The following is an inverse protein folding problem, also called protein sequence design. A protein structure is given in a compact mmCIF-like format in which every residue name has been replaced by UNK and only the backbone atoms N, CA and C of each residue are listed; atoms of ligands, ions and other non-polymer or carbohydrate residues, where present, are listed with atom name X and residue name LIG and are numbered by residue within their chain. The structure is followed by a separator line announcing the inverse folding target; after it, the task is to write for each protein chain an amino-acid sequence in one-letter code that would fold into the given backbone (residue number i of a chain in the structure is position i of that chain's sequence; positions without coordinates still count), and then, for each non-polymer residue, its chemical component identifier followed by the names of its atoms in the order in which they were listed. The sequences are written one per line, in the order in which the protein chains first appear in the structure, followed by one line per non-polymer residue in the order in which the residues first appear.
data_IF_129579499219
#
_entry.id   IF_129579499219
#
_cell.length_a   1.000
_cell.length_b   1.000
_cell.length_c   1.000
_cell.angle_alpha   90.00
_cell.angle_beta   90.00
_cell.angle_gamma   90.00
#
_symmetry.space_group_name_H-M   'P 1'
#
loop_
_entity.id
_entity.type
_entity.pdbx_description
1 polymer ?
#
# COMPACT_ATOMS: atom_id res chain seq x y z
N UNK A 1 -19.64 -1.20 36.16
CA UNK A 1 -18.05 -1.22 35.69
C UNK A 1 -18.28 -2.56 34.94
N UNK A 2 -18.14 -1.36 33.88
CA UNK A 2 -18.34 -2.73 32.11
C UNK A 2 -16.74 -3.03 32.21
N UNK A 3 -16.49 -4.63 32.19
CA UNK A 3 -15.64 -5.12 32.31
C UNK A 3 -15.67 -5.93 30.78
N UNK A 4 -15.04 -4.73 29.54
CA UNK A 4 -14.81 -6.05 28.40
C UNK A 4 -13.84 -6.28 27.86
N UNK A 5 -13.30 -7.83 27.79
CA UNK A 5 -12.45 -8.34 27.46
C UNK A 5 -11.84 -8.13 26.05
N UNK A 6 -10.62 -7.86 26.16
CA UNK A 6 -10.27 -7.24 25.11
C UNK A 6 -10.03 -8.64 24.16
N UNK A 7 -10.90 -7.75 22.73
CA UNK A 7 -10.89 -9.03 22.07
C UNK A 7 -9.40 -9.08 21.43
N UNK A 8 -9.44 -11.00 21.23
CA UNK A 8 -8.05 -11.22 20.55
C UNK A 8 -7.82 -10.24 19.41
N UNK A 9 -6.08 -9.95 19.30
CA UNK A 9 -6.23 -9.45 17.90
C UNK A 9 -6.26 -10.03 17.18
N UNK A 10 -6.99 -10.25 15.89
CA UNK A 10 -7.61 -11.10 14.57
C UNK A 10 -6.33 -12.10 14.48
N UNK A 11 -6.49 -13.70 15.17
CA UNK A 11 -5.73 -14.78 14.60
C UNK A 11 -6.06 -15.24 13.12
N UNK A 12 -5.30 -14.35 12.36
CA UNK A 12 -5.06 -14.85 11.15
C UNK A 12 -4.86 -16.40 11.30
N UNK A 13 -5.55 -17.57 10.99
CA UNK A 13 -4.62 -18.83 10.75
C UNK A 13 -4.52 -18.96 9.37
N UNK A 14 -3.40 -19.04 8.78
CA UNK A 14 -3.04 -19.43 7.57
C UNK A 14 -2.86 -20.81 7.72
N UNK A 15 -2.79 -21.64 8.10
CA UNK A 15 -2.41 -22.90 8.52
C UNK A 15 -3.31 -23.78 8.62
N UNK A 16 -3.41 -25.41 8.29
CA UNK A 16 -4.43 -26.40 8.42
C UNK A 16 -3.93 -27.56 8.34
N UNK A 17 -4.48 -28.64 9.21
CA UNK A 17 -4.43 -30.31 8.98
C UNK A 17 -4.79 -30.53 7.68
N UNK A 18 -4.79 -31.00 6.55
CA UNK A 18 -5.18 -31.76 5.81
C UNK A 18 -5.35 -33.50 5.95
N UNK A 19 -6.85 -33.52 6.62
CA UNK A 19 -7.05 -35.02 7.18
C UNK A 19 -7.62 -35.86 5.27
N UNK A 20 -7.37 -37.39 5.27
CA UNK A 20 -7.06 -37.74 4.42
C UNK A 20 -8.94 -38.83 4.64
N UNK A 21 -9.68 -39.64 4.39
CA UNK A 21 -10.29 -40.45 4.04
C UNK A 21 -9.91 -41.44 4.99
N UNK A 22 -10.72 -42.03 5.64
CA UNK A 22 -10.09 -43.91 6.37
C UNK A 22 -9.97 -44.83 5.21
N UNK A 23 -8.83 -45.53 4.75
CA UNK A 23 -8.57 -46.43 3.69
C UNK A 23 -7.57 -46.01 2.52
N UNK A 24 -7.82 -44.72 2.30
CA UNK A 24 -6.80 -43.85 1.84
C UNK A 24 -5.35 -44.40 1.56
N UNK A 25 -4.64 -44.70 2.80
CA UNK A 25 -3.46 -44.96 3.15
C UNK A 25 -2.52 -43.68 2.83
N UNK A 26 -3.32 -42.52 2.97
CA UNK A 26 -2.38 -41.14 3.34
C UNK A 26 -2.34 -40.77 4.69
N UNK A 27 -1.21 -40.49 5.33
CA UNK A 27 -1.13 -39.12 6.22
C UNK A 27 -1.71 -38.13 6.19
N UNK A 28 -2.31 -37.74 7.20
CA UNK A 28 -2.40 -36.34 7.60
C UNK A 28 -1.45 -35.66 6.65
N UNK A 29 -1.74 -34.00 6.34
CA UNK A 29 -0.60 -32.82 5.81
C UNK A 29 -0.66 -31.89 6.51
N UNK A 30 0.29 -31.26 7.22
CA UNK A 30 0.03 -29.40 7.68
C UNK A 30 0.42 -28.89 7.03
N UNK A 31 -0.36 -27.79 6.37
CA UNK A 31 -0.07 -26.85 5.61
C UNK A 31 0.17 -25.58 5.63
N UNK A 32 1.07 -25.30 5.49
CA UNK A 32 1.17 -23.92 5.95
C UNK A 32 1.12 -23.04 4.65
N UNK A 33 0.37 -21.75 4.54
CA UNK A 33 0.37 -20.75 3.39
C UNK A 33 0.62 -19.90 3.75
N UNK A 34 1.65 -19.46 2.24
CA UNK A 34 2.45 -18.21 2.58
C UNK A 34 1.58 -17.02 2.37
N UNK A 35 1.68 -15.89 2.85
CA UNK A 35 1.62 -14.60 3.02
C UNK A 35 1.68 -13.75 1.44
N UNK A 36 0.75 -13.62 0.67
CA UNK A 36 1.03 -12.87 -0.66
C UNK A 36 2.14 -11.72 -0.25
N UNK A 37 1.95 -10.95 0.59
CA UNK A 37 2.77 -9.96 1.20
C UNK A 37 4.18 -10.19 1.83
N UNK A 38 4.91 -11.52 1.60
CA UNK A 38 5.78 -12.06 2.11
C UNK A 38 6.35 -12.62 3.70
N UNK A 39 7.31 -12.43 3.91
CA UNK A 39 7.59 -12.15 5.22
C UNK A 39 7.63 -10.70 6.10
N UNK A 40 7.46 -10.82 7.37
CA UNK A 40 7.17 -9.38 8.25
C UNK A 40 8.15 -9.79 9.32
N UNK A 41 8.78 -8.16 9.46
CA UNK A 41 9.27 -8.27 10.89
C UNK A 41 9.22 -7.17 11.92
N UNK A 42 8.15 -6.16 11.51
CA UNK A 42 8.06 -5.13 12.71
C UNK A 42 6.26 -4.79 11.68
N UNK A 43 5.84 -4.21 13.04
CA UNK A 43 4.21 -3.65 12.27
C UNK A 43 4.43 -2.02 12.21
N UNK A 44 3.80 -1.16 11.58
CA UNK A 44 3.74 0.12 11.69
C UNK A 44 3.16 1.15 12.54
N UNK A 45 3.80 1.77 12.98
CA UNK A 45 2.92 2.49 14.32
C UNK A 45 1.61 3.21 13.60
N UNK A 46 1.66 4.00 12.96
CA UNK A 46 0.65 4.59 12.38
C UNK A 46 -0.12 3.97 10.95
N UNK A 47 0.14 3.33 10.27
CA UNK A 47 -0.44 2.19 9.67
C UNK A 47 -1.19 0.67 10.64
N UNK A 48 -0.71 0.65 11.32
CA UNK A 48 -0.82 -0.81 11.68
C UNK A 48 -0.14 -2.31 10.98
N UNK A 49 -0.01 -1.88 9.84
CA UNK A 49 0.10 -2.77 8.82
C UNK A 49 1.65 -3.59 9.30
N UNK A 50 1.59 -4.70 8.89
CA UNK A 50 2.84 -5.31 8.72
C UNK A 50 3.34 -5.53 7.81
N UNK A 51 5.19 -5.74 7.71
CA UNK A 51 6.00 -5.07 6.44
C UNK A 51 7.21 -5.68 7.06
N UNK A 52 8.39 -5.66 6.20
CA UNK A 52 9.91 -5.70 6.45
C UNK A 52 11.03 -4.89 6.24
N UNK A 53 11.42 -3.67 7.03
CA UNK A 53 11.74 -2.84 7.48
C UNK A 53 13.34 -2.85 6.52
N UNK A 54 13.41 -3.97 6.87
CA UNK A 54 14.90 -4.07 5.82
C UNK A 54 14.71 -4.18 3.75
N UNK A 55 13.09 -4.66 3.70
CA UNK A 55 13.17 -4.81 2.35
C UNK A 55 12.38 -3.36 1.68
N UNK A 56 12.15 -2.07 2.85
CA UNK A 56 11.03 -1.16 2.29
C UNK A 56 11.44 0.18 1.73
N UNK A 57 13.08 -0.52 1.21
CA UNK A 57 14.12 0.84 0.32
C UNK A 57 14.37 2.19 1.03
N UNK A 58 14.48 1.60 1.83
CA UNK A 58 15.28 2.58 2.99
C UNK A 58 14.55 2.85 4.44
N UNK A 59 15.24 3.62 5.36
CA UNK A 59 14.88 4.01 6.61
C UNK A 59 13.24 4.89 6.89
N UNK A 60 12.52 4.52 7.71
CA UNK A 60 11.62 5.47 7.65
C UNK A 60 11.67 7.12 7.91
N UNK A 61 11.26 7.82 7.77
CA UNK A 61 11.60 9.55 7.80
C UNK A 61 10.17 10.07 8.02
N UNK A 62 10.35 10.89 8.96
CA UNK A 62 9.70 12.19 9.45
C UNK A 62 9.17 12.99 8.12
N UNK A 63 8.45 12.87 7.31
CA UNK A 63 7.78 13.88 6.23
C UNK A 63 6.66 14.75 6.40
N UNK A 64 6.34 15.42 6.18
CA UNK A 64 5.10 16.45 6.13
C UNK A 64 4.38 16.89 4.51
N UNK A 65 3.84 16.10 4.00
CA UNK A 65 2.78 16.51 2.97
C UNK A 65 2.33 17.74 2.73
N UNK A 66 1.98 18.69 3.68
CA UNK A 66 1.81 19.63 4.06
C UNK A 66 2.26 20.87 2.89
N UNK A 67 3.13 20.96 3.00
CA UNK A 67 4.53 21.68 2.38
C UNK A 67 4.66 21.40 0.95
N UNK A 68 3.56 20.16 0.43
CA UNK A 68 4.07 20.07 -0.90
C UNK A 68 3.67 21.10 -2.21
N UNK A 69 3.99 20.82 -2.66
CA UNK A 69 3.35 22.00 -3.80
C UNK A 69 3.80 20.96 -5.40
N UNK A 70 2.62 20.52 -5.98
CA UNK A 70 2.32 19.78 -6.76
C UNK A 70 2.50 20.66 -8.16
N UNK A 71 3.75 19.65 -9.00
CA UNK A 71 4.09 20.17 -10.24
C UNK A 71 4.50 19.18 -11.15
N UNK A 72 4.49 19.44 -12.73
CA UNK A 72 4.82 18.80 -13.84
C UNK A 72 5.62 17.95 -13.40
N UNK A 73 7.02 17.50 -12.98
CA UNK A 73 7.86 16.33 -12.54
C UNK A 73 7.35 15.86 -11.33
N UNK A 74 6.42 16.12 -10.66
CA UNK A 74 6.07 14.93 -9.94
C UNK A 74 4.59 14.47 -10.12
N UNK A 75 3.94 15.03 -10.97
CA UNK A 75 2.65 14.38 -12.09
C UNK A 75 3.24 13.34 -12.72
N UNK A 76 4.46 13.61 -13.73
CA UNK A 76 5.33 12.59 -14.10
C UNK A 76 5.61 11.29 -13.45
N UNK A 77 6.09 11.74 -12.80
CA UNK A 77 6.83 10.35 -11.40
C UNK A 77 5.03 9.97 -10.51
N UNK A 78 4.56 10.60 -10.97
CA UNK A 78 3.02 9.56 -10.02
C UNK A 78 2.49 8.97 -11.14
N UNK A 79 2.53 9.43 -12.24
CA UNK A 79 1.76 8.76 -13.60
C UNK A 79 2.92 7.54 -13.71
N UNK A 80 4.31 8.05 -13.64
CA UNK A 80 4.80 6.38 -13.81
C UNK A 80 4.90 5.42 -12.69
N UNK A 81 4.62 6.13 -11.62
CA UNK A 81 4.92 4.64 -10.58
C UNK A 81 3.65 4.21 -10.83
N UNK A 82 2.30 4.36 -10.60
CA UNK A 82 1.01 3.75 -10.55
C UNK A 82 0.95 2.88 -12.24
N UNK A 83 1.59 3.60 -13.27
CA UNK A 83 1.39 2.81 -14.09
C UNK A 83 1.77 1.07 -14.06
N UNK A 84 2.86 0.88 -13.04
CA UNK A 84 3.05 -0.08 -12.79
C UNK A 84 2.18 -1.27 -12.68
N UNK A 85 1.02 -1.35 -11.83
CA UNK A 85 0.47 -1.85 -11.30
C UNK A 85 -0.79 -2.10 -12.28
N UNK A 86 -1.05 -1.40 -13.65
CA UNK A 86 -1.91 -1.67 -14.61
C UNK A 86 -3.26 -0.85 -14.16
N UNK A 87 -4.22 -0.67 -15.41
CA UNK A 87 -5.39 0.25 -15.15
C UNK A 87 -6.13 0.35 -13.54
N UNK A 88 -6.29 1.35 -12.93
CA UNK A 88 -7.24 1.58 -12.14
C UNK A 88 -8.12 2.74 -12.11
N UNK A 89 -9.49 2.56 -11.88
CA UNK A 89 -9.87 4.03 -11.85
C UNK A 89 -10.09 4.81 -10.44
N UNK A 90 -9.61 4.43 -9.36
CA UNK A 90 -9.59 5.12 -8.85
C UNK A 90 -8.25 6.32 -8.68
N UNK A 91 -7.24 5.32 -9.28
CA UNK A 91 -5.91 5.61 -9.91
C UNK A 91 -6.04 6.79 -10.40
N UNK A 92 -6.63 6.60 -11.70
CA UNK A 92 -6.79 7.25 -13.26
C UNK A 92 -7.35 9.14 -12.57
N UNK A 93 -8.89 8.88 -11.71
CA UNK A 93 -9.79 9.72 -11.24
C UNK A 93 -8.53 10.71 -10.47
N UNK A 94 -7.45 10.27 -9.50
CA UNK A 94 -6.30 10.76 -8.80
C UNK A 94 -5.70 11.51 -9.54
N UNK A 95 -5.37 10.93 -10.58
CA UNK A 95 -4.13 11.19 -11.82
C UNK A 95 -5.34 12.53 -12.26
N UNK A 96 -6.03 12.57 -12.52
CA UNK A 96 -7.12 13.60 -13.15
C UNK A 96 -6.83 14.83 -12.56
N UNK A 97 -7.21 14.71 -11.19
CA UNK A 97 -7.57 15.54 -10.21
C UNK A 97 -5.91 16.77 -10.10
N UNK A 98 -4.73 15.99 -10.41
CA UNK A 98 -2.95 16.31 -10.66
C UNK A 98 -3.37 17.32 -11.65
N UNK A 99 -3.99 16.84 -12.31
CA UNK A 99 -3.96 17.20 -13.96
C UNK A 99 -4.60 18.64 -14.00
N UNK A 100 -5.45 18.75 -13.26
CA UNK A 100 -6.71 19.71 -13.36
C UNK A 100 -6.06 20.96 -11.92
N UNK A 101 -5.07 20.04 -10.96
CA UNK A 101 -4.04 21.37 -10.09
C UNK A 101 -3.20 21.86 -10.82
N UNK A 102 -2.85 21.47 -12.10
CA UNK A 102 -1.96 22.14 -12.60
C UNK A 102 -2.24 22.92 -13.38
N UNK A 103 -3.32 23.01 -14.00
CA UNK A 103 -3.70 23.71 -15.19
C UNK A 103 -4.18 25.05 -13.97
N UNK A 104 -4.66 25.09 -13.14
CA UNK A 104 -5.16 25.78 -11.90
C UNK A 104 -6.54 25.98 -11.91
N UNK A 105 -6.94 24.67 -12.71
CA UNK A 105 -8.81 24.65 -12.26
C UNK A 105 -9.51 24.65 -11.16
N UNK A 106 -8.61 24.34 -10.08
CA UNK A 106 -9.16 24.14 -8.60
C UNK A 106 -7.99 23.73 -7.50
N UNK A 107 -7.82 24.41 -6.73
CA UNK A 107 -6.32 24.23 -5.62
C UNK A 107 -6.72 23.06 -5.46
N UNK A 108 -4.97 22.45 -4.75
CA UNK A 108 -4.74 21.20 -4.37
C UNK A 108 -5.45 20.88 -3.03
N UNK A 109 -6.60 19.73 -2.78
CA UNK A 109 -6.79 19.83 -1.27
C UNK A 109 -5.72 18.73 -0.44
N UNK A 110 -5.91 18.40 0.85
CA UNK A 110 -5.05 18.01 1.49
C UNK A 110 -4.82 16.33 0.88
N UNK A 111 -5.92 15.47 0.71
CA UNK A 111 -6.15 14.54 -0.22
C UNK A 111 -5.05 14.52 -1.33
N UNK A 112 -5.58 15.00 -2.22
CA UNK A 112 -4.21 15.39 -3.53
C UNK A 112 -3.00 15.47 -2.83
N UNK A 113 -2.55 16.14 -1.99
CA UNK A 113 -1.25 16.34 -1.45
C UNK A 113 -0.32 15.35 -0.97
N UNK A 114 -1.60 14.09 -0.13
CA UNK A 114 -1.10 13.18 0.49
C UNK A 114 -1.06 12.17 -0.86
N UNK A 115 -2.02 11.71 -1.76
CA UNK A 115 -1.49 11.16 -2.93
C UNK A 115 -0.41 11.11 -3.82
N UNK A 116 -0.09 12.77 -3.87
CA UNK A 116 1.44 12.72 -4.42
C UNK A 116 2.09 12.78 -4.21
N UNK A 117 2.33 13.17 -2.77
CA UNK A 117 3.83 12.69 -2.09
C UNK A 117 3.80 11.18 -1.82
N UNK A 118 3.15 10.15 -1.46
CA UNK A 118 3.18 9.32 -1.39
C UNK A 118 3.40 8.16 -2.71
N UNK A 119 2.78 8.57 -3.46
CA UNK A 119 3.12 7.76 -5.15
C UNK A 119 4.74 7.78 -5.56
N UNK A 120 4.51 9.22 -5.17
CA UNK A 120 6.51 9.18 -5.56
C UNK A 120 7.69 8.77 -4.52
N UNK A 121 7.14 8.75 -3.22
CA UNK A 121 8.04 8.69 -2.00
C UNK A 121 8.24 6.86 -2.23
N UNK A 122 6.40 6.81 -2.45
CA UNK A 122 7.06 4.88 -2.72
C UNK A 122 7.96 4.85 -3.90
N UNK A 123 7.61 5.35 -5.19
CA UNK A 123 8.73 5.12 -6.11
C UNK A 123 10.00 4.67 -5.87
N UNK A 124 10.49 6.39 -5.38
CA UNK A 124 12.23 6.22 -4.55
C UNK A 124 12.53 5.01 -3.95
N UNK A 125 11.10 4.27 -3.41
CA UNK A 125 11.64 3.19 -2.46
C UNK A 125 11.86 2.15 -3.31
N UNK A 126 10.97 1.83 -4.30
CA UNK A 126 10.84 1.09 -6.02
C UNK A 126 12.81 0.62 -6.33
N UNK A 127 13.02 2.72 -6.78
CA UNK A 127 14.17 2.95 -7.04
C UNK A 127 15.38 2.16 -6.06
N UNK A 128 15.20 2.42 -4.79
CA UNK A 128 16.03 2.10 -3.43
C UNK A 128 16.21 0.54 -3.41
N UNK A 129 15.50 0.14 -3.90
CA UNK A 129 15.67 -2.14 -3.87
C UNK A 129 16.36 -1.98 -5.28
N UNK A 130 16.46 -1.47 -6.68
CA UNK A 130 16.84 -1.38 -7.62
C UNK A 130 16.01 -2.05 -8.50
N UNK A 131 14.81 -1.88 -8.56
CA UNK A 131 13.48 -2.45 -9.57
C UNK A 131 13.44 -1.06 -10.25
N UNK A 132 13.52 -1.20 -11.74
CA UNK A 132 13.22 -0.13 -12.50
C UNK A 132 11.77 0.45 -12.52
N UNK A 133 12.12 1.68 -13.47
CA UNK A 133 10.68 2.28 -13.68
C UNK A 133 9.72 1.50 -14.83
N UNK A 134 8.78 1.34 -14.16
CA UNK A 134 7.07 0.57 -14.83
C UNK A 134 7.35 -1.14 -14.95
N UNK A 135 8.87 -1.61 -14.27
CA UNK A 135 8.83 -2.96 -14.25
C UNK A 135 7.72 -3.25 -12.93
N UNK A 136 7.28 -4.83 -12.93
CA UNK A 136 6.55 -5.34 -11.30
C UNK A 136 7.25 -5.93 -11.69
N UNK A 137 7.68 -6.22 -10.64
CA UNK A 137 8.93 -7.46 -9.26
C UNK A 137 8.10 -8.54 -9.47
N UNK A 138 9.02 -9.89 -9.34
CA UNK A 138 8.41 -11.37 -9.55
C UNK A 138 7.27 -11.14 -7.78
N UNK A 139 7.99 -10.86 -7.18
CA UNK A 139 7.14 -11.01 -5.82
C UNK A 139 6.37 -9.69 -5.58
N UNK A 140 5.98 -9.20 -5.94
CA UNK A 140 4.96 -7.95 -6.38
C UNK A 140 4.54 -7.05 -5.16
N UNK A 141 3.92 -8.24 -4.99
CA UNK A 141 2.74 -8.36 -3.20
C UNK A 141 3.66 -7.71 -1.89
N UNK A 142 4.84 -9.04 -1.80
CA UNK A 142 5.67 -8.44 -1.00
C UNK A 142 6.39 -6.72 -0.93
N UNK A 143 7.03 -6.51 -2.15
CA UNK A 143 7.88 -5.36 -2.72
C UNK A 143 6.57 -4.35 -2.20
N UNK A 144 5.32 -4.15 -3.03
CA UNK A 144 4.41 -3.57 -2.75
C UNK A 144 4.05 -3.30 -1.19
N UNK A 145 3.68 -4.08 -0.40
CA UNK A 145 3.47 -3.84 0.57
C UNK A 145 4.65 -3.15 1.91
N UNK A 146 5.96 -4.02 1.60
CA UNK A 146 6.89 -3.15 2.44
C UNK A 146 7.13 -1.57 1.76
N UNK A 147 7.12 -1.55 0.50
CA UNK A 147 7.31 -0.07 0.52
C UNK A 147 6.27 0.86 0.81
N UNK A 148 4.72 0.32 0.39
CA UNK A 148 3.63 1.12 0.88
C UNK A 148 3.56 0.91 2.20
N UNK A 149 3.90 0.16 2.98
CA UNK A 149 4.17 0.88 4.45
C UNK A 149 4.73 1.63 5.09
N UNK A 150 5.85 1.56 4.57
CA UNK A 150 7.21 2.67 5.15
C UNK A 150 7.10 3.91 4.44
N UNK A 151 6.28 4.09 3.52
CA UNK A 151 5.30 5.72 3.03
C UNK A 151 4.19 6.21 3.43
N UNK A 152 3.51 4.97 4.54
CA UNK A 152 2.29 5.82 5.10
C UNK A 152 3.39 5.83 6.20
N UNK A 153 4.22 5.57 6.98
CA UNK A 153 5.33 5.71 8.29
C UNK A 153 5.57 6.91 7.70
N UNK A 154 6.40 6.77 6.71
CA UNK A 154 7.11 8.55 5.85
C UNK A 154 6.32 9.78 7.05
N UNK A 155 4.85 9.26 6.25
CA UNK A 155 4.23 10.49 6.26
C UNK A 155 2.97 10.21 7.74
N UNK A 156 3.62 9.20 8.10
CA UNK A 156 2.79 9.11 9.92
C UNK A 156 0.48 9.10 9.42
N UNK A 157 0.76 8.23 8.28
CA UNK A 157 -0.70 8.12 7.67
C UNK A 157 -1.44 6.78 8.36
N UNK A 158 -2.64 6.20 8.68
CA UNK A 158 -3.11 4.84 9.04
C UNK A 158 -2.97 4.33 7.66
N UNK A 159 -3.63 3.08 7.14
CA UNK A 159 -3.94 2.35 6.45
C UNK A 159 -5.55 2.49 5.56
N UNK A 160 -5.99 3.96 6.21
CA UNK A 160 -7.32 4.33 5.84
C UNK A 160 -6.98 4.89 3.90
N UNK A 161 -7.67 4.22 3.06
CA UNK A 161 -7.83 4.26 1.80
C UNK A 161 -8.32 5.95 1.51
N UNK A 162 -9.04 6.38 2.34
CA UNK A 162 -9.86 7.63 2.47
C UNK A 162 -9.07 9.15 2.77
N UNK A 163 -7.66 8.58 2.99
CA UNK A 163 -6.26 9.13 3.37
C UNK A 163 -5.78 9.90 1.85
N UNK A 164 -5.39 8.72 0.71
CA UNK A 164 -5.33 8.67 0.20
C UNK A 164 -6.22 9.30 -1.33
N UNK A 165 -7.41 8.78 -1.47
CA UNK A 165 -8.15 8.59 -2.20
C UNK A 165 -9.10 9.80 -2.13
N UNK A 166 -9.69 10.56 -2.80
CA UNK A 166 -11.30 11.30 -2.60
C UNK A 166 -12.05 9.87 -2.91
N UNK A 167 -13.45 10.87 -2.70
CA UNK A 167 -14.76 9.63 -2.32
C UNK A 167 -14.89 9.52 -3.87
N UNK A 168 -14.78 10.34 -4.50
CA UNK A 168 -15.32 10.15 -5.81
C UNK A 168 -14.63 8.55 -6.48
N UNK A 169 -12.99 8.99 -6.22
CA UNK A 169 -12.20 7.69 -6.71
C UNK A 169 -12.44 6.28 -5.92
N UNK A 170 -13.17 6.41 -4.74
CA UNK A 170 -13.24 5.18 -3.80
C UNK A 170 -14.53 4.83 -4.43
N UNK A 171 -15.35 5.61 -4.88
CA UNK A 171 -16.47 5.44 -5.30
C UNK A 171 -16.57 4.20 -6.68
N UNK A 172 -15.79 5.23 -7.47
CA UNK A 172 -15.37 4.24 -8.75
C UNK A 172 -14.76 2.76 -8.77
N UNK A 173 -14.48 2.21 -7.63
CA UNK A 173 -14.30 0.87 -7.87
C UNK A 173 -15.42 0.14 -6.75
N UNK A 174 -16.48 0.94 -6.53
CA UNK A 174 -17.91 -0.49 -6.67
C UNK A 174 -18.36 -0.79 -7.63
N UNK A 175 -18.32 0.21 -8.87
CA UNK A 175 -19.26 -0.52 -10.13
C UNK A 175 -18.34 -1.21 -10.53
N UNK A 176 -17.26 -2.23 -10.78
CA UNK A 176 -16.31 -2.64 -11.26
C UNK A 176 -16.71 -4.03 -10.62
#
# INVERSE_FOLDING_TARGET
MHTGFPLPDDISFTDFILIFPDGSGLKPVYIMLSSPYGETNAKGKFSGRNYHTERAGGPIEVLDWRIAVIDREGVDKVRLHISRFGSSADNDIMLERLEYILTGTFPATDTDKRFYTHEIRELERYRNLGIKDGVQPENGGEVWNNTHTATLEDYQLSSDDTLLYTAEALFSTYDD
#
